data_IF_768102360815
#
_entry.id   IF_768102360815
#
_cell.length_a   1.000
_cell.length_b   1.000
_cell.length_c   1.000
_cell.angle_alpha   90.00
_cell.angle_beta   90.00
_cell.angle_gamma   90.00
#
_symmetry.space_group_name_H-M   'P 1'
#
loop_
_entity.id
_entity.type
_entity.pdbx_description
1 polymer ?
#
# COMPACT_ATOMS: atom_id res chain seq x y z
N UNK A 1 -10.38 1.97 11.74
CA UNK A 1 -9.02 1.12 11.36
C UNK A 1 -8.31 1.08 11.96
N UNK A 2 -7.24 0.70 12.92
CA UNK A 2 -6.18 0.97 13.53
C UNK A 2 -5.00 0.92 12.33
N UNK A 3 -3.62 1.41 12.55
CA UNK A 3 -2.86 1.38 11.58
C UNK A 3 -2.27 0.24 10.99
N UNK A 4 -2.53 -0.72 12.45
CA UNK A 4 -2.34 -2.67 12.16
C UNK A 4 -3.03 -2.93 10.89
N UNK A 5 -4.64 -2.57 11.14
CA UNK A 5 -5.63 -2.93 10.12
C UNK A 5 -5.15 -2.80 8.68
N UNK A 6 -5.34 -1.10 8.53
CA UNK A 6 -4.82 -0.64 7.31
C UNK A 6 -3.48 -1.72 6.47
N UNK A 7 -2.63 -1.80 7.27
CA UNK A 7 -0.83 -2.34 6.90
C UNK A 7 -1.97 -3.77 6.23
N UNK A 8 -2.44 -4.21 6.98
CA UNK A 8 -2.98 -5.78 6.79
C UNK A 8 -3.46 -5.84 5.52
N UNK A 9 -4.43 -5.04 5.52
CA UNK A 9 -5.33 -4.50 4.36
C UNK A 9 -4.52 -4.59 3.17
N UNK A 10 -3.90 -3.79 2.90
CA UNK A 10 -2.75 -2.96 1.76
C UNK A 10 -2.19 -4.83 1.98
N UNK A 11 -1.57 -5.36 2.52
CA UNK A 11 -1.23 -6.75 1.97
C UNK A 11 -2.00 -7.78 1.62
N UNK A 12 -2.94 -7.80 2.29
CA UNK A 12 -3.81 -8.83 1.41
C UNK A 12 -4.75 -7.94 0.27
N UNK A 13 -4.55 -7.22 -0.66
CA UNK A 13 -4.79 -6.78 -2.05
C UNK A 13 -3.60 -6.98 -2.29
N UNK A 14 -2.11 -6.79 -2.27
CA UNK A 14 -1.13 -6.95 -2.88
C UNK A 14 -0.64 -8.34 -3.06
N UNK A 15 -0.89 -8.74 -1.76
CA UNK A 15 -0.05 -10.75 -2.56
C UNK A 15 -0.50 -11.41 -3.70
N UNK A 16 -2.40 -11.20 -3.85
CA UNK A 16 -2.59 -12.49 -5.03
C UNK A 16 -2.52 -11.77 -6.00
N UNK A 17 -1.52 -10.10 -6.04
CA UNK A 17 -1.53 -9.96 -7.94
C UNK A 17 0.16 -9.82 -7.95
N UNK A 18 1.29 -10.70 -7.10
CA UNK A 18 2.10 -10.32 -7.46
C UNK A 18 2.80 -11.79 -7.55
N UNK A 19 3.71 -12.04 -7.79
CA UNK A 19 4.76 -13.45 -8.25
C UNK A 19 5.07 -14.14 -7.05
N UNK A 20 5.86 -12.83 -5.94
CA UNK A 20 6.43 -13.23 -4.74
C UNK A 20 5.76 -12.26 -3.44
N UNK A 21 4.63 -13.38 -3.13
CA UNK A 21 4.02 -12.37 -2.39
C UNK A 21 4.79 -12.92 -0.43
N UNK A 22 5.48 -13.76 -1.03
CA UNK A 22 6.59 -13.11 0.41
C UNK A 22 7.75 -12.35 0.37
N UNK A 23 7.59 -11.59 -0.46
CA UNK A 23 8.73 -10.48 -0.84
C UNK A 23 7.84 -9.19 -0.69
N UNK A 24 6.36 -9.19 -0.20
CA UNK A 24 5.83 -8.18 -0.07
C UNK A 24 6.08 -8.01 1.25
N UNK A 25 6.19 -6.47 1.69
CA UNK A 25 6.19 -5.50 2.53
C UNK A 25 5.82 -4.06 3.19
N UNK A 26 5.00 -4.01 4.15
CA UNK A 26 4.83 -2.86 4.26
C UNK A 26 5.27 -2.14 5.71
N UNK A 27 5.87 -1.08 5.38
CA UNK A 27 6.31 -0.42 6.30
C UNK A 27 5.50 0.97 6.62
N UNK A 28 5.49 1.47 7.80
CA UNK A 28 4.54 2.80 8.37
C UNK A 28 5.38 3.64 8.68
N UNK A 29 5.34 4.80 7.96
CA UNK A 29 6.16 6.10 8.77
C UNK A 29 5.20 6.85 9.10
N UNK A 30 5.05 7.94 9.84
CA UNK A 30 4.05 8.69 10.08
C UNK A 30 4.44 9.85 10.77
N UNK A 31 3.84 11.41 10.85
CA UNK A 31 4.12 12.65 11.51
C UNK A 31 2.73 12.84 11.70
N UNK A 32 2.47 13.90 12.46
CA UNK A 32 1.24 14.38 13.07
C UNK A 32 0.22 14.57 12.03
N UNK A 33 0.21 14.39 10.55
CA UNK A 33 -0.59 14.86 9.71
C UNK A 33 -1.30 13.82 9.18
N UNK A 34 0.10 12.68 8.61
CA UNK A 34 0.07 12.00 7.54
C UNK A 34 0.39 10.46 8.35
N UNK A 35 -0.41 9.66 7.98
CA UNK A 35 0.13 8.10 7.81
C UNK A 35 0.72 7.45 7.16
N UNK A 36 1.93 7.12 6.15
CA UNK A 36 2.64 6.96 5.22
C UNK A 36 2.65 5.55 5.15
N UNK A 37 2.27 5.08 3.84
CA UNK A 37 2.76 3.61 3.73
C UNK A 37 3.46 2.89 2.86
N UNK A 38 4.68 2.47 2.98
CA UNK A 38 5.35 1.88 2.25
C UNK A 38 5.43 0.96 1.82
N UNK A 39 4.81 0.87 0.33
CA UNK A 39 5.07 -0.68 -0.19
C UNK A 39 6.23 -1.03 -1.44
N UNK A 40 6.32 -2.70 -0.24
CA UNK A 40 8.10 -2.61 -1.14
C UNK A 40 7.19 -4.36 -1.64
N UNK A 41 7.75 -4.49 -2.70
CA UNK A 41 7.68 -5.83 -3.75
C UNK A 41 8.64 -6.37 -4.36
N UNK A 42 8.94 -7.74 -4.64
CA UNK A 42 9.85 -7.85 -5.37
C UNK A 42 9.82 -7.26 -6.89
N UNK A 43 11.59 -6.53 -7.26
CA UNK A 43 11.77 -6.06 -8.27
C UNK A 43 10.77 -6.06 -9.49
N UNK A 44 10.44 -7.76 -9.79
CA UNK A 44 9.79 -7.95 -11.28
C UNK A 44 8.79 -7.96 -10.74
N UNK A 45 8.30 -7.71 -10.12
CA UNK A 45 6.50 -7.21 -9.68
C UNK A 45 6.08 -5.90 -9.47
N UNK A 46 6.77 -5.01 -9.22
CA UNK A 46 6.79 -3.99 -9.63
C UNK A 46 5.73 -3.44 -10.72
N UNK A 47 5.69 -3.83 -11.62
CA UNK A 47 5.14 -3.65 -12.96
C UNK A 47 3.27 -3.87 -12.48
N UNK A 48 3.66 -5.25 -11.83
CA UNK A 48 2.14 -5.86 -11.69
C UNK A 48 1.19 -4.88 -10.75
N UNK A 49 1.83 -4.22 -9.83
CA UNK A 49 1.27 -3.54 -8.48
C UNK A 49 1.14 -2.36 -9.30
N UNK A 50 1.81 -1.49 -10.01
CA UNK A 50 1.34 -0.02 -10.60
C UNK A 50 0.15 -0.29 -11.92
N UNK A 51 0.42 -1.33 -12.92
CA UNK A 51 -0.22 -1.52 -13.90
C UNK A 51 -0.14 -0.63 -15.14
N UNK A 52 -0.47 -1.05 -16.21
CA UNK A 52 -0.75 -0.64 -17.28
C UNK A 52 -1.41 1.17 -16.97
N UNK A 53 -0.65 2.26 -17.40
CA UNK A 53 -1.00 3.62 -17.16
C UNK A 53 -1.49 3.60 -15.46
N UNK A 54 -0.58 3.09 -14.75
CA UNK A 54 -0.79 3.71 -13.44
C UNK A 54 -2.44 2.96 -12.61
N UNK A 55 -3.16 2.23 -13.47
CA UNK A 55 -4.05 1.73 -13.34
C UNK A 55 -4.47 0.95 -11.96
N UNK A 56 -3.36 0.34 -12.01
CA UNK A 56 -3.62 -0.61 -10.84
C UNK A 56 -3.20 -0.57 -9.44
N UNK A 57 -2.09 0.76 -9.94
CA UNK A 57 -2.36 1.82 -8.66
C UNK A 57 -2.67 2.45 -8.03
N UNK A 58 -3.54 3.20 -9.11
CA UNK A 58 -4.87 4.03 -8.76
C UNK A 58 -6.10 3.65 -8.04
N UNK A 59 -6.21 1.96 -8.28
CA UNK A 59 -6.94 1.59 -7.82
C UNK A 59 -6.78 1.18 -6.46
N UNK A 60 -5.82 0.40 -6.09
CA UNK A 60 -5.38 0.47 -4.91
C UNK A 60 -5.46 1.42 -4.19
N UNK A 61 -5.00 2.64 -3.93
CA UNK A 61 -4.75 3.99 -3.49
C UNK A 61 -6.57 4.56 -3.46
N UNK A 62 -7.31 3.97 -3.96
CA UNK A 62 -8.89 4.46 -4.18
C UNK A 62 -9.23 3.65 -3.15
N UNK A 63 -8.73 2.74 -2.72
CA UNK A 63 -9.41 1.95 -1.84
C UNK A 63 -8.91 2.24 -0.32
N UNK A 64 -7.63 2.47 -0.71
CA UNK A 64 -6.61 2.76 1.07
C UNK A 64 -6.75 3.90 1.33
N UNK A 65 -7.20 4.90 0.51
CA UNK A 65 -7.84 6.22 0.89
C UNK A 65 -9.11 6.45 1.60
N UNK A 66 -9.78 5.39 1.13
CA UNK A 66 -11.19 5.35 1.73
C UNK A 66 -11.32 4.85 2.73
N UNK A 67 -10.38 4.43 3.35
CA UNK A 67 -10.46 4.08 5.17
C UNK A 67 -10.01 5.02 5.84
N UNK A 68 -11.44 5.01 6.80
CA UNK A 68 -11.30 5.83 7.86
C UNK A 68 -10.10 5.21 9.24
N UNK A 69 -9.33 6.18 9.29
CA UNK A 69 -8.24 5.55 10.90
C UNK A 69 -8.77 5.99 12.13
N UNK A 70 -9.21 5.32 13.04
CA UNK A 70 -9.01 5.53 14.23
C UNK A 70 -8.14 6.77 14.97
N UNK A 71 -7.36 7.63 13.85
CA UNK A 71 -7.12 8.53 14.08
C UNK A 71 -7.11 9.84 13.23
N UNK A 72 -6.72 11.36 14.07
CA UNK A 72 -7.14 12.14 12.31
C UNK A 72 -5.77 12.37 11.62
N UNK A 73 -5.76 11.20 10.66
CA UNK A 73 -4.58 11.23 9.92
C UNK A 73 -4.95 10.71 8.58
N UNK A 74 -4.14 11.51 7.49
CA UNK A 74 -4.49 11.43 6.24
C UNK A 74 -3.62 10.41 5.62
N UNK A 75 -4.27 9.05 5.48
CA UNK A 75 -3.16 7.92 4.33
C UNK A 75 -2.52 8.58 2.71
N UNK A 76 -1.75 8.01 3.16
CA UNK A 76 -0.69 7.86 1.83
C UNK A 76 -0.01 7.22 1.77
N UNK A 77 0.19 6.38 0.72
CA UNK A 77 0.78 5.17 -0.20
C UNK A 77 1.99 5.45 -1.00
N UNK A 78 2.93 4.99 -0.65
CA UNK A 78 4.03 5.07 -1.86
C UNK A 78 4.26 4.07 -2.37
N UNK A 79 3.98 3.48 -3.34
CA UNK A 79 4.96 2.14 -4.05
C UNK A 79 6.59 2.51 -3.80
N UNK A 80 7.24 1.63 -3.40
CA UNK A 80 8.62 2.15 -3.23
C UNK A 80 9.10 1.10 -5.07
N UNK A 81 10.02 1.84 -5.63
CA UNK A 81 10.27 1.41 -7.29
C UNK A 81 12.29 1.70 -6.93
N UNK A 82 12.57 0.60 -6.52
CA UNK A 82 14.33 0.56 -6.62
C UNK A 82 14.60 0.14 -7.98
#
# INVERSE_FOLDING_TARGET
MTQADVKQLLQTIVEPLVTAPEQVKVTIDQDEFYLKLNLFVAPEDVGRVIGKHGRVASAIRTIIYSVRLDEPKEIRLNIVDD
#
